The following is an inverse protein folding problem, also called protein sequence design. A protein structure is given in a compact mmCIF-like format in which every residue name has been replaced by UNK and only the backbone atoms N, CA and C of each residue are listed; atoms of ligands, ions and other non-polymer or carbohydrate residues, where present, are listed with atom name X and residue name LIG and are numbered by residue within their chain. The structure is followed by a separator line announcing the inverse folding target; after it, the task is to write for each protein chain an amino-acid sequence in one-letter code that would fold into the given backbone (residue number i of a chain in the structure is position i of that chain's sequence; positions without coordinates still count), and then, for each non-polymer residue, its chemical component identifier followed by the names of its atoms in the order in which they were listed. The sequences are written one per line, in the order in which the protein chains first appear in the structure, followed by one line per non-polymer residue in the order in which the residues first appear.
data_IF_727690468215
#
_entry.id   IF_727690468215
#
_cell.length_a   1.000
_cell.length_b   1.000
_cell.length_c   1.000
_cell.angle_alpha   90.00
_cell.angle_beta   90.00
_cell.angle_gamma   90.00
#
_symmetry.space_group_name_H-M   'P 1'
#
loop_
_entity.id
_entity.type
_entity.pdbx_description
1 polymer ?
#
# COMPACT_ATOMS: atom_id res chain seq x y z
N UNK A 1 -19.25 1.15 -21.18
CA UNK A 1 -18.58 -0.17 -21.42
C UNK A 1 -17.05 0.42 -21.00
N UNK A 2 -16.35 0.99 -22.04
CA UNK A 2 -15.24 1.00 -21.62
C UNK A 2 -14.89 2.31 -20.74
N UNK A 3 -16.12 3.42 -20.14
CA UNK A 3 -15.63 4.27 -19.00
C UNK A 3 -15.49 3.59 -17.87
N UNK A 4 -16.17 2.46 -17.16
CA UNK A 4 -15.82 1.41 -16.44
C UNK A 4 -14.58 0.92 -16.51
N UNK A 5 -14.34 0.43 -18.05
CA UNK A 5 -12.69 0.09 -17.78
C UNK A 5 -11.94 0.37 -17.52
N UNK A 6 -11.80 1.96 -18.23
CA UNK A 6 -10.99 3.12 -17.87
C UNK A 6 -10.74 3.79 -16.49
N UNK A 7 -12.01 3.74 -16.04
CA UNK A 7 -12.06 4.15 -13.97
C UNK A 7 -11.37 3.17 -13.27
N UNK A 8 -11.75 1.19 -13.69
CA UNK A 8 -11.38 0.47 -12.85
C UNK A 8 -9.34 0.51 -13.30
N UNK A 9 -9.16 0.75 -14.35
CA UNK A 9 -7.78 0.75 -14.56
C UNK A 9 -6.98 1.32 -13.76
N UNK A 10 -7.51 3.03 -13.55
CA UNK A 10 -7.00 4.42 -13.05
C UNK A 10 -6.52 4.16 -11.68
N UNK A 11 -7.80 3.46 -11.16
CA UNK A 11 -8.00 3.08 -9.47
C UNK A 11 -7.10 2.03 -9.48
N UNK A 12 -7.09 0.93 -10.05
CA UNK A 12 -6.26 -0.28 -10.04
C UNK A 12 -4.27 0.61 -10.18
N UNK A 13 -3.67 1.24 -10.66
CA UNK A 13 -3.01 1.32 -11.02
C UNK A 13 -2.38 3.00 -9.80
N UNK A 14 -3.31 3.14 -9.30
CA UNK A 14 -3.71 4.48 -7.94
C UNK A 14 -3.34 3.67 -6.93
N UNK A 15 -4.04 2.19 -6.66
CA UNK A 15 -3.94 1.35 -5.91
C UNK A 15 -2.46 0.05 -5.78
N UNK A 16 -2.11 0.50 -6.62
CA UNK A 16 -0.64 -0.07 -7.60
C UNK A 16 0.41 0.54 -6.68
N UNK A 17 0.38 2.03 -6.42
CA UNK A 17 1.59 2.60 -5.81
C UNK A 17 1.29 2.47 -4.22
N UNK A 18 0.44 2.26 -3.82
CA UNK A 18 -0.25 1.75 -2.73
C UNK A 18 0.49 0.39 -2.37
N UNK A 19 0.22 -0.74 -3.21
CA UNK A 19 0.74 -1.87 -2.87
C UNK A 19 2.13 -2.45 -3.34
N UNK A 20 2.93 -1.20 -3.74
CA UNK A 20 4.08 -1.35 -3.92
C UNK A 20 4.96 -0.50 -2.62
N UNK A 21 4.41 0.32 -2.02
CA UNK A 21 4.45 0.49 -0.38
C UNK A 21 4.81 -0.81 0.14
N UNK A 22 3.47 -1.01 0.36
CA UNK A 22 3.10 -2.33 1.32
C UNK A 22 3.91 -3.39 0.93
N UNK A 23 4.33 -3.53 -0.53
CA UNK A 23 5.21 -4.77 -0.47
C UNK A 23 6.57 -4.58 -0.29
N UNK A 24 6.85 -2.95 -0.11
CA UNK A 24 8.31 -2.81 0.51
C UNK A 24 7.93 -3.40 2.48
N UNK A 25 6.92 -2.88 2.78
CA UNK A 25 7.12 -3.09 4.24
C UNK A 25 7.04 -4.61 4.65
N UNK A 26 6.06 -5.54 4.18
CA UNK A 26 5.55 -6.62 4.48
C UNK A 26 6.10 -7.53 3.81
N UNK A 27 6.78 -7.94 2.41
CA UNK A 27 7.68 -8.41 1.62
C UNK A 27 9.26 -8.70 2.11
N UNK A 28 9.37 -7.56 2.12
CA UNK A 28 10.96 -7.31 1.95
C UNK A 28 11.86 -7.04 3.28
N UNK A 29 10.62 -6.14 3.98
CA UNK A 29 11.50 -5.94 5.51
C UNK A 29 10.65 -7.30 6.80
N UNK A 30 9.87 -7.63 6.18
CA UNK A 30 9.04 -8.91 7.45
C UNK A 30 8.14 -8.12 8.50
N UNK A 31 7.77 -6.41 7.92
CA UNK A 31 7.60 -5.88 8.72
C UNK A 31 6.05 -5.63 8.74
N UNK A 32 4.83 -5.71 9.26
CA UNK A 32 3.90 -5.40 8.72
C UNK A 32 3.12 -4.34 9.33
N UNK A 33 3.21 -3.50 8.62
CA UNK A 33 2.87 -1.74 8.71
C UNK A 33 1.78 -1.64 8.82
N UNK A 34 0.58 -1.26 9.64
CA UNK A 34 -0.51 -0.73 10.27
C UNK A 34 -0.73 0.75 9.75
N UNK A 35 0.18 1.35 9.87
CA UNK A 35 0.42 3.39 9.93
C UNK A 35 -0.29 3.28 8.76
N UNK A 36 0.37 2.35 7.14
CA UNK A 36 0.40 2.77 6.02
C UNK A 36 -1.89 3.48 5.76
N UNK A 37 -2.61 2.49 6.60
CA UNK A 37 -4.05 2.88 6.25
C UNK A 37 -4.07 4.62 6.83
N UNK A 38 -3.41 5.10 8.18
CA UNK A 38 -3.44 6.40 8.39
C UNK A 38 -2.95 7.00 7.56
N UNK A 39 -1.62 6.77 6.94
CA UNK A 39 -0.52 7.70 5.85
C UNK A 39 -0.91 7.46 4.64
N UNK A 40 -2.58 6.98 4.38
CA UNK A 40 -2.95 7.38 2.81
C UNK A 40 -3.78 8.44 2.79
N UNK A 41 -4.70 8.48 3.99
CA UNK A 41 -5.39 9.38 4.13
C UNK A 41 -4.39 10.57 4.74
N UNK A 42 -3.54 10.64 5.23
CA UNK A 42 -2.50 11.81 5.42
C UNK A 42 -1.86 12.38 4.33
N UNK A 43 -1.79 11.61 2.86
CA UNK A 43 -1.47 12.11 1.62
C UNK A 43 -2.43 13.04 0.99
N UNK A 44 -3.92 12.03 1.58
CA UNK A 44 -5.08 12.72 0.65
C UNK A 44 -5.39 14.09 1.79
N UNK A 45 -5.35 14.25 2.66
CA UNK A 45 -5.76 15.27 3.52
C UNK A 45 -4.78 16.84 3.60
N UNK A 46 -3.12 16.31 3.30
CA UNK A 46 -2.25 17.15 3.06
C UNK A 46 -2.53 18.29 1.79
N UNK A 47 -2.19 16.78 0.54
CA UNK A 47 -2.82 17.18 -0.77
C UNK A 47 -4.32 17.77 -0.76
N UNK A 48 -5.43 17.60 -0.17
CA UNK A 48 -6.44 18.84 -0.39
C UNK A 48 -6.66 20.28 0.31
N UNK A 49 -5.58 20.15 1.15
CA UNK A 49 -5.82 21.17 2.23
C UNK A 49 -4.69 22.26 1.31
N UNK A 50 -3.76 21.68 1.10
CA UNK A 50 -2.60 22.18 -0.29
C UNK A 50 -3.40 23.05 -1.14
N UNK A 51 -4.25 22.05 -2.18
CA UNK A 51 -4.97 22.68 -3.01
C UNK A 51 -5.75 23.85 -2.90
N UNK A 52 -7.18 23.73 -1.90
CA UNK A 52 -7.52 24.61 -1.22
C UNK A 52 -7.30 26.02 -0.39
N UNK A 53 -5.90 26.20 -0.70
CA UNK A 53 -4.76 26.54 -0.06
C UNK A 53 -4.41 27.55 -1.21
N UNK A 54 -4.51 27.00 -3.04
CA UNK A 54 -4.14 27.60 -4.05
C UNK A 54 -2.67 26.97 -4.60
N UNK A 55 -2.08 25.80 -3.71
CA UNK A 55 -0.80 25.48 -4.17
C UNK A 55 -1.09 24.79 -5.52
N UNK A 56 -0.29 24.59 -6.40
CA UNK A 56 -0.07 23.87 -7.53
C UNK A 56 -0.61 22.21 -7.23
N UNK A 57 -1.00 21.67 -8.31
CA UNK A 57 -1.52 20.05 -8.09
C UNK A 57 -0.08 19.15 -7.83
N UNK A 58 1.06 19.25 -8.38
CA UNK A 58 2.33 18.79 -8.23
C UNK A 58 3.19 18.97 -6.87
N UNK A 59 3.41 20.28 -6.42
CA UNK A 59 3.57 21.15 -5.07
C UNK A 59 2.82 19.54 -4.35
N UNK A 60 1.52 19.90 -3.86
CA UNK A 60 0.54 19.66 -3.17
C UNK A 60 0.82 17.74 -3.08
N UNK A 61 1.16 17.37 -3.91
CA UNK A 61 1.41 15.55 -4.12
C UNK A 61 2.95 15.66 -3.30
N UNK A 62 3.76 16.63 -3.69
CA UNK A 62 5.43 16.55 -2.97
C UNK A 62 5.02 16.53 -1.67
N UNK A 63 4.27 17.91 -1.09
CA UNK A 63 3.83 17.81 0.22
C UNK A 63 3.30 16.47 1.32
N UNK A 64 2.53 15.97 -0.28
CA UNK A 64 1.88 14.78 0.71
C UNK A 64 2.83 13.69 0.76
N UNK A 65 3.58 13.46 -0.07
CA UNK A 65 4.93 12.37 -0.14
C UNK A 65 5.84 12.45 1.38
N UNK A 66 6.36 14.30 1.48
CA UNK A 66 6.75 14.43 2.66
C UNK A 66 6.02 13.98 4.20
N UNK A 67 4.82 14.34 3.89
CA UNK A 67 3.56 13.99 4.90
C UNK A 67 3.91 12.51 5.33
N UNK A 68 3.89 11.42 4.06
CA UNK A 68 3.96 10.14 4.08
C UNK A 68 5.37 9.38 4.63
N UNK A 69 6.61 10.26 4.46
CA UNK A 69 7.95 9.96 4.97
C UNK A 69 7.99 10.59 6.08
N UNK A 70 7.45 11.35 6.97
CA UNK A 70 7.60 11.47 7.97
C UNK A 70 6.63 10.67 9.10
N UNK A 71 5.30 9.99 8.50
CA UNK A 71 4.75 9.05 8.99
C UNK A 71 5.35 7.44 9.28
N UNK A 72 6.34 7.21 8.24
CA UNK A 72 7.11 6.04 8.33
C UNK A 72 8.10 6.22 9.04
N UNK A 73 8.65 7.67 9.20
CA UNK A 73 9.73 8.13 10.06
C UNK A 73 9.35 7.53 11.76
N UNK A 74 8.23 8.03 11.92
CA UNK A 74 7.68 7.88 13.04
C UNK A 74 7.37 6.69 13.71
N UNK A 75 6.77 5.63 12.65
CA UNK A 75 6.62 4.30 12.63
C UNK A 75 8.14 3.81 13.43
N UNK A 76 8.85 3.96 12.23
CA UNK A 76 10.41 3.22 12.34
C UNK A 76 11.19 3.72 13.72
N UNK A 77 11.18 5.19 14.19
CA UNK A 77 11.68 5.74 15.21
C UNK A 77 10.77 4.83 16.50
N UNK A 78 9.56 4.16 16.65
CA UNK A 78 9.17 4.13 17.94
C UNK A 78 9.28 2.54 17.72
N UNK A 79 9.96 1.65 17.10
CA UNK A 79 10.30 0.61 16.98
C UNK A 79 11.84 0.07 16.99
N UNK A 80 12.34 1.36 16.70
CA UNK A 80 13.87 1.54 16.62
C UNK A 80 14.37 1.84 18.03
N UNK A 81 13.81 2.98 18.26
CA UNK A 81 14.01 3.46 19.23
C UNK A 81 13.79 3.08 20.39
N UNK A 82 12.46 2.97 20.64
CA UNK A 82 11.84 3.02 21.65
C UNK A 82 11.42 1.17 22.09
N UNK A 83 11.93 0.29 21.10
CA UNK A 83 11.74 -1.43 21.16
C UNK A 83 10.18 -1.47 21.53
N UNK A 84 8.91 -0.98 20.53
CA UNK A 84 8.00 -1.21 20.17
C UNK A 84 7.70 -2.34 19.59
N UNK A 85 6.80 -3.19 19.32
CA UNK A 85 6.92 -4.15 18.07
C UNK A 85 6.60 -3.27 16.95
N UNK A 86 6.33 -4.50 15.95
CA UNK A 86 6.52 -4.15 14.77
C UNK A 86 4.69 -3.88 14.38
N UNK A 87 3.76 -4.44 14.80
CA UNK A 87 2.17 -4.03 14.96
C UNK A 87 1.54 -3.12 15.66
N UNK A 88 2.41 -3.17 16.82
CA UNK A 88 1.97 -1.92 17.88
C UNK A 88 2.82 -0.47 17.14
N UNK A 89 3.54 -0.36 16.78
CA UNK A 89 4.07 0.83 16.55
C UNK A 89 3.60 1.13 15.06
N UNK A 90 2.81 0.18 14.17
CA UNK A 90 2.04 0.68 13.24
C UNK A 90 0.51 1.62 13.75
N UNK A 91 0.26 0.43 14.75
CA UNK A 91 -1.44 0.78 15.41
C UNK A 91 -1.09 2.26 15.92
N UNK A 92 0.19 2.68 16.77
CA UNK A 92 0.04 3.96 17.27
C UNK A 92 -0.03 5.32 16.51
N UNK A 93 1.27 4.69 15.81
CA UNK A 93 1.25 5.55 14.19
C UNK A 93 -0.33 5.86 13.61
N UNK A 94 -0.80 4.64 13.15
CA UNK A 94 -2.26 4.88 12.41
C UNK A 94 -3.57 5.82 13.20
N UNK A 95 -3.96 5.32 15.22
CA UNK A 95 -4.59 6.19 15.88
C UNK A 95 -3.85 7.81 15.81
N UNK A 96 -2.56 7.44 16.06
CA UNK A 96 -2.12 9.31 15.81
C UNK A 96 -2.56 10.14 14.74
N UNK A 97 -2.38 9.55 13.81
CA UNK A 97 -2.62 10.15 12.18
C UNK A 97 -4.03 10.55 12.34
N UNK A 98 -4.88 9.44 12.72
CA UNK A 98 -6.17 9.93 12.31
C UNK A 98 -6.67 11.50 12.98
N UNK A 99 -6.32 11.40 14.33
CA UNK A 99 -6.40 13.25 14.66
C UNK A 99 -5.67 14.02 13.86
N UNK A 100 -4.92 13.76 13.62
CA UNK A 100 -3.52 15.06 13.20
C UNK A 100 -4.62 15.02 11.81
N UNK A 101 -4.86 14.43 11.06
CA UNK A 101 -5.54 14.09 9.37
C UNK A 101 -6.71 15.09 9.70
N UNK A 102 -7.76 14.24 10.97
CA UNK A 102 -8.81 15.61 10.94
C UNK A 102 -8.36 16.93 11.60
N UNK A 103 -7.14 17.03 12.61
CA UNK A 103 -6.97 18.74 12.32
C UNK A 103 -6.77 19.64 11.00
N UNK A 104 -5.74 18.30 10.20
CA UNK A 104 -5.20 19.16 8.90
C UNK A 104 -6.80 19.55 7.98
N UNK A 105 -7.41 18.81 8.58
CA UNK A 105 -8.78 18.82 7.37
C UNK A 105 -9.35 19.56 7.92
N UNK A 106 -9.61 20.27 9.18
CA UNK A 106 -10.35 20.95 9.99
C UNK A 106 -12.09 20.50 10.02
N UNK A 107 -11.98 18.99 9.32
CA UNK A 107 -13.41 18.39 9.43
C UNK A 107 -13.30 16.86 8.57
N UNK A 108 -14.40 16.08 8.42
CA UNK A 108 -14.08 14.77 8.22
C UNK A 108 -14.23 14.63 6.65
N UNK A 109 -14.26 15.78 6.28
CA UNK A 109 -14.54 15.27 4.50
C UNK A 109 -14.16 16.97 3.90
N UNK A 110 -13.37 16.62 2.57
CA UNK A 110 -13.16 18.29 2.05
C UNK A 110 -13.58 17.52 0.43
N UNK A 111 -14.36 18.42 -0.03
CA UNK A 111 -14.41 18.48 -1.36
C UNK A 111 -13.84 19.58 -2.26
N UNK A 112 -13.08 18.84 -3.37
CA UNK A 112 -12.31 19.50 -4.84
C UNK A 112 -12.95 20.33 -5.38
N UNK A 113 -14.30 19.93 -5.32
CA UNK A 113 -15.14 20.13 -6.94
C UNK A 113 -14.76 21.69 -7.48
N UNK A 114 -13.89 22.79 -6.70
CA UNK A 114 -13.70 23.75 -7.41
C UNK A 114 -12.58 24.40 -7.35
N UNK A 115 -11.54 23.88 -7.19
CA UNK A 115 -10.14 23.78 -6.94
C UNK A 115 -9.39 22.72 -8.22
N UNK A 116 -8.41 23.83 -9.00
CA UNK A 116 -7.73 23.48 -9.51
C UNK A 116 -6.65 21.74 -9.34
N UNK A 117 -7.08 20.75 -9.98
CA UNK A 117 -6.14 19.84 -9.49
C UNK A 117 -5.94 18.40 -10.81
N UNK A 118 -4.80 17.94 -10.60
CA UNK A 118 -4.20 17.25 -12.19
C UNK A 118 -5.52 16.86 -13.06
N UNK A 119 -6.79 16.32 -12.20
CA UNK A 119 -7.91 15.75 -13.23
C UNK A 119 -8.83 16.79 -13.59
N UNK A 120 -8.49 18.11 -13.54
CA UNK A 120 -9.73 18.73 -13.18
C UNK A 120 -10.44 19.25 -14.56
N UNK A 121 -9.64 19.19 -15.58
CA UNK A 121 -10.18 19.48 -17.06
C UNK A 121 -9.66 18.31 -18.31
N UNK A 122 -9.48 17.34 -17.41
CA UNK A 122 -8.61 15.91 -18.32
C UNK A 122 -10.08 14.79 -18.41
N UNK A 123 -10.20 14.29 -19.86
CA UNK A 123 -10.72 13.52 -19.92
C UNK A 123 -10.67 12.12 -19.41
N UNK A 124 -11.32 10.96 -19.23
CA UNK A 124 -10.96 9.85 -18.62
C UNK A 124 -10.04 9.23 -19.31
N UNK A 125 -9.61 9.30 -20.20
CA UNK A 125 -8.54 8.57 -20.90
C UNK A 125 -6.83 9.62 -20.32
N UNK A 126 -7.22 10.73 -20.72
CA UNK A 126 -6.11 11.46 -19.91
C UNK A 126 -5.68 11.05 -18.02
N UNK A 127 -6.91 11.06 -17.93
CA UNK A 127 -6.89 10.62 -16.11
C UNK A 127 -5.76 9.22 -15.99
N UNK A 128 -6.33 8.12 -17.04
CA UNK A 128 -5.83 6.78 -16.80
C UNK A 128 -4.10 7.16 -17.38
N UNK A 129 -3.79 7.91 -18.37
CA UNK A 129 -2.33 8.21 -18.89
C UNK A 129 -1.76 8.98 -17.66
N UNK A 130 -1.92 9.67 -17.06
CA UNK A 130 -1.47 10.36 -15.96
C UNK A 130 -0.88 9.38 -14.79
N UNK A 131 -2.23 8.69 -14.30
CA UNK A 131 -2.05 7.92 -13.16
C UNK A 131 -1.04 6.83 -13.72
N UNK A 132 -1.08 6.14 -14.67
CA UNK A 132 -0.11 5.15 -15.59
C UNK A 132 1.43 5.09 -15.65
N UNK A 133 1.65 6.61 -16.16
CA UNK A 133 2.55 6.87 -16.26
C UNK A 133 3.84 7.13 -14.81
N UNK A 134 2.87 7.78 -13.78
CA UNK A 134 3.65 7.94 -12.47
C UNK A 134 3.36 5.91 -11.57
N UNK A 135 2.23 5.50 -11.74
CA UNK A 135 2.51 3.98 -11.16
C UNK A 135 4.09 3.44 -11.90
N UNK A 136 4.44 3.52 -13.50
CA UNK A 136 5.22 3.22 -13.65
C UNK A 136 6.86 4.01 -13.42
N UNK A 137 6.64 5.33 -13.36
CA UNK A 137 8.02 6.01 -13.34
C UNK A 137 8.29 5.47 -11.88
N UNK A 138 7.33 5.47 -10.83
CA UNK A 138 7.47 5.01 -9.21
C UNK A 138 8.25 3.53 -9.63
N UNK A 139 7.46 2.66 -10.00
CA UNK A 139 8.35 1.21 -10.55
C UNK A 139 9.38 1.09 -10.98
N UNK A 140 9.80 1.90 -11.86
CA UNK A 140 11.59 2.38 -12.61
C UNK A 140 12.28 2.41 -11.17
N UNK A 141 11.82 4.01 -10.51
CA UNK A 141 12.55 4.26 -9.28
C UNK A 141 12.73 3.04 -8.74
N UNK A 142 12.17 2.55 -8.20
CA UNK A 142 11.98 1.07 -7.00
C UNK A 142 12.32 0.24 -7.98
N UNK A 143 12.86 -0.14 -8.71
CA UNK A 143 13.70 -1.24 -9.98
C UNK A 143 15.06 -0.82 -9.73
N UNK A 144 15.39 0.44 -9.62
CA UNK A 144 16.83 0.71 -9.68
C UNK A 144 17.37 0.99 -8.39
N UNK A 145 16.29 1.34 -7.29
CA UNK A 145 16.84 1.09 -5.83
C UNK A 145 16.99 0.08 -5.38
N UNK A 146 16.30 -1.21 -5.60
CA UNK A 146 16.58 -2.84 -5.37
C UNK A 146 17.80 -3.17 -5.97
N UNK A 147 18.70 -2.42 -7.26
CA UNK A 147 19.76 -2.88 -7.49
C UNK A 147 20.86 -2.26 -7.29
N UNK A 148 20.43 -0.90 -6.28
CA UNK A 148 21.64 -0.60 -5.38
C UNK A 148 22.01 -1.14 -4.30
N UNK A 149 23.39 -1.01 -3.46
CA UNK A 149 23.59 -1.56 -2.45
C UNK A 149 22.76 -1.05 -1.21
N UNK A 150 21.95 -0.19 -1.15
CA UNK A 150 21.10 -0.06 0.07
C UNK A 150 19.68 -0.89 -0.40
N UNK A 151 19.48 -1.15 -1.19
CA UNK A 151 18.06 -1.89 -2.08
C UNK A 151 18.57 -3.72 -1.60
N UNK A 152 19.68 -3.91 -1.87
CA UNK A 152 20.09 -5.38 -1.37
C UNK A 152 20.61 -5.48 0.30
N UNK A 153 20.56 -4.36 1.01
CA UNK A 153 20.95 -4.65 2.17
C UNK A 153 19.33 -4.83 3.21
N UNK A 154 18.54 -3.85 2.38
CA UNK A 154 17.27 -3.92 2.69
C UNK A 154 16.58 -5.00 2.18
N UNK A 155 16.96 -6.39 1.03
CA UNK A 155 16.37 -7.36 0.85
C UNK A 155 16.78 -8.32 2.20
N UNK A 156 18.37 -8.31 2.32
CA UNK A 156 19.00 -9.07 3.04
C UNK A 156 18.54 -9.03 4.30
N UNK A 157 18.07 -7.81 5.00
CA UNK A 157 17.52 -7.24 5.94
C UNK A 157 16.19 -8.43 7.06
N UNK A 158 15.45 -8.61 5.40
CA UNK A 158 13.98 -9.00 6.09
C UNK A 158 14.54 -10.63 6.14
N UNK A 159 15.34 -10.84 5.15
CA UNK A 159 15.59 -12.66 5.64
C UNK A 159 16.37 -13.14 6.72
N UNK A 160 17.67 -12.24 6.69
CA UNK A 160 18.19 -12.32 8.27
C UNK A 160 18.69 -10.97 8.83
N UNK A 161 18.38 -10.50 9.65
CA UNK A 161 18.19 -9.22 10.45
C UNK A 161 20.04 -9.50 10.80
N UNK A 162 20.06 -10.67 11.69
CA UNK A 162 21.68 -10.91 12.44
C UNK A 162 22.56 -10.73 11.30
N UNK A 163 22.44 -11.33 9.67
CA UNK A 163 23.83 -11.37 8.83
C UNK A 163 23.44 -9.82 8.52
N UNK A 164 23.07 -9.53 8.61
CA UNK A 164 23.00 -7.79 7.76
C UNK A 164 24.28 -7.23 8.95
N UNK A 165 23.65 -7.38 10.55
CA UNK A 165 24.28 -6.78 11.34
C UNK A 165 26.06 -7.59 11.67
N UNK A 166 26.24 -8.64 11.06
CA UNK A 166 27.65 -9.12 10.97
C UNK A 166 28.09 -8.65 10.11
N UNK A 167 27.27 -7.86 9.16
CA UNK A 167 28.11 -7.46 7.81
C UNK A 167 28.93 -5.82 7.96
N UNK A 168 28.30 -5.54 9.63
CA UNK A 168 28.37 -4.01 10.21
C UNK A 168 27.98 -2.88 9.63
N UNK A 169 26.50 -3.56 9.38
CA UNK A 169 25.26 -2.67 8.86
C UNK A 169 24.28 -2.42 9.87
N UNK A 170 24.25 -1.11 10.13
CA UNK A 170 22.98 -0.41 11.29
C UNK A 170 21.70 -1.34 10.63
N UNK A 171 21.21 -2.56 11.10
CA UNK A 171 19.50 -2.95 10.40
C UNK A 171 18.70 -1.83 10.95
N UNK A 172 18.65 -0.99 12.25
CA UNK A 172 17.23 0.15 12.64
C UNK A 172 17.91 0.79 11.68
N UNK A 173 18.74 1.80 10.98
CA UNK A 173 18.49 2.64 9.74
C UNK A 173 18.10 2.13 8.95
N UNK A 174 18.25 1.07 8.31
CA UNK A 174 17.26 0.20 7.30
C UNK A 174 16.18 0.06 7.66
N UNK A 175 15.66 -0.27 8.89
CA UNK A 175 14.30 -0.47 8.28
C UNK A 175 13.52 0.62 8.62
N UNK A 176 13.95 1.79 9.63
CA UNK A 176 13.30 3.33 9.12
C UNK A 176 13.63 3.84 7.86
N UNK A 177 14.27 3.28 6.50
CA UNK A 177 14.50 3.85 5.50
C UNK A 177 13.27 3.15 4.74
N UNK A 178 13.33 1.96 4.89
CA UNK A 178 12.53 1.10 4.42
C UNK A 178 11.06 1.20 4.55
N UNK A 179 10.37 2.13 5.89
CA UNK A 179 9.34 2.48 6.18
C UNK A 179 8.95 3.45 5.69
N UNK A 180 9.79 4.58 5.61
CA UNK A 180 10.05 5.95 4.98
C UNK A 180 9.32 5.76 3.70
N UNK A 181 10.46 5.01 3.15
CA UNK A 181 10.21 4.58 1.73
C UNK A 181 8.45 4.36 0.53
N UNK A 182 8.08 3.14 2.02
CA UNK A 182 6.78 2.66 1.89
C UNK A 182 5.90 3.30 2.22
N UNK A 183 5.99 4.13 3.14
CA UNK A 183 4.85 5.09 3.37
C UNK A 183 5.14 6.19 2.19
N UNK A 184 6.04 6.80 1.91
CA UNK A 184 5.87 7.63 0.87
C UNK A 184 5.23 7.05 -0.20
N UNK A 185 5.26 6.00 -0.86
CA UNK A 185 4.72 5.46 -1.80
C UNK A 185 2.87 5.40 -1.16
N UNK A 186 2.92 4.95 -0.60
CA UNK A 186 1.49 5.19 0.28
C UNK A 186 0.45 6.84 0.02
N UNK A 187 1.08 7.51 0.61
CA UNK A 187 0.71 8.72 0.88
C UNK A 187 0.57 9.46 -0.33
N UNK A 188 1.35 9.25 -1.78
CA UNK A 188 1.70 9.73 -3.00
C UNK A 188 0.29 8.52 -3.71
N UNK A 189 0.13 7.49 -2.68
CA UNK A 189 -1.37 7.29 -3.65
C UNK A 189 -2.28 7.44 -3.23
N UNK A 190 -2.86 8.16 -1.98
CA UNK A 190 -3.45 8.93 -1.27
C UNK A 190 -3.86 10.03 -1.85
N UNK A 191 -2.64 10.97 -2.30
CA UNK A 191 -2.59 12.35 -2.62
C UNK A 191 -3.71 12.13 -4.27
N UNK A 192 -2.92 10.99 -4.72
CA UNK A 192 -3.61 10.93 -6.45
C UNK A 192 -5.42 10.37 -6.46
N UNK A 193 -5.52 9.27 -5.35
CA UNK A 193 -6.73 8.61 -5.32
C UNK A 193 -7.62 10.29 -4.70
N UNK A 194 -7.24 11.28 -3.64
CA UNK A 194 -8.50 12.53 -2.95
C UNK A 194 -8.54 13.21 -4.63
N UNK A 195 -7.37 13.36 -5.18
CA UNK A 195 -7.58 14.34 -6.71
C UNK A 195 -7.91 13.54 -7.64
N UNK A 196 -8.32 12.23 -7.88
CA UNK A 196 -9.00 11.55 -9.04
C UNK A 196 -10.61 11.33 -8.50
N UNK A 197 -10.88 11.21 -7.14
CA UNK A 197 -12.26 11.13 -6.62
C UNK A 197 -12.64 12.62 -6.52
N UNK A 198 -11.77 13.51 -6.27
CA UNK A 198 -12.39 14.78 -6.43
C UNK A 198 -12.98 15.42 -4.29
N UNK A 199 -12.61 14.47 -4.07
CA UNK A 199 -12.28 14.76 -2.06
C UNK A 199 -11.45 14.05 -1.78
N UNK A 200 -11.13 14.85 -0.31
CA UNK A 200 -10.07 13.61 0.53
C UNK A 200 -11.33 13.53 1.82
N UNK A 201 -11.36 11.88 2.28
CA UNK A 201 -12.14 11.86 3.56
C UNK A 201 -11.54 11.36 5.06
N UNK A 202 -11.64 11.25 6.12
CA UNK A 202 -10.52 10.65 7.16
C UNK A 202 -10.33 9.34 6.95
N UNK A 203 -11.28 8.60 6.96
CA UNK A 203 -11.37 7.21 6.93
C UNK A 203 -11.40 6.43 5.60
N UNK A 204 -11.07 7.49 4.50
CA UNK A 204 -10.42 6.70 3.18
C UNK A 204 -9.11 5.73 3.10
N UNK A 205 -8.64 5.44 4.01
CA UNK A 205 -7.53 4.81 3.74
C UNK A 205 -8.31 3.64 4.96
N UNK A 206 -8.93 3.39 5.28
CA UNK A 206 -9.55 2.60 6.16
C UNK A 206 -9.61 1.11 5.17
N UNK A 207 -8.77 -0.23 5.96
CA UNK A 207 -8.54 -1.19 4.93
C UNK A 207 -7.74 -1.17 4.01
N UNK A 208 -6.87 -0.38 3.66
CA UNK A 208 -6.09 -0.46 2.69
C UNK A 208 -4.64 -1.43 2.67
N UNK A 209 -4.16 -1.52 3.65
CA UNK A 209 -2.99 -2.46 4.32
C UNK A 209 -3.60 -4.01 3.61
N UNK A 210 -5.14 -4.45 3.76
CA UNK A 210 -5.95 -5.77 3.14
C UNK A 210 -6.00 -5.61 2.07
N UNK A 211 -6.71 -4.79 1.19
CA UNK A 211 -6.59 -4.63 -0.43
C UNK A 211 -5.11 -5.18 -0.91
N UNK A 212 -4.10 -3.68 -0.11
CA UNK A 212 -2.31 -3.93 -1.17
C UNK A 212 -2.22 -5.40 -0.29
N UNK A 213 -2.55 -5.89 0.75
CA UNK A 213 -2.06 -7.40 0.68
C UNK A 213 -2.36 -8.54 -0.32
N UNK A 214 -3.99 -8.37 -0.40
CA UNK A 214 -4.58 -8.97 -1.11
C UNK A 214 -4.06 -9.05 -2.75
N UNK A 215 -4.09 -7.75 -3.22
CA UNK A 215 -3.33 -7.18 -4.25
C UNK A 215 -2.26 -8.30 -4.45
N UNK A 216 -1.32 -8.04 -3.85
CA UNK A 216 0.13 -8.55 -3.91
C UNK A 216 0.18 -9.99 -4.14
N UNK A 217 -0.86 -10.77 -3.17
CA UNK A 217 -0.76 -12.14 -3.45
C UNK A 217 -1.91 -12.82 -4.75
N UNK A 218 -2.16 -11.51 -4.91
CA UNK A 218 -3.10 -12.22 -6.38
C UNK A 218 -2.54 -11.60 -7.22
N UNK A 219 -1.06 -10.86 -7.17
CA UNK A 219 -0.15 -10.87 -8.07
C UNK A 219 0.42 -12.16 -8.14
N UNK A 220 1.42 -12.82 -7.03
CA UNK A 220 2.00 -13.78 -6.59
C UNK A 220 1.56 -15.33 -7.13
N UNK A 221 0.67 -15.34 -7.26
CA UNK A 221 -0.94 -16.47 -7.25
C UNK A 221 -0.90 -16.54 -8.91
N UNK A 222 -0.88 -15.03 -9.80
CA UNK A 222 -1.45 -15.71 -10.49
C UNK A 222 -0.07 -15.71 -11.98
N UNK A 223 1.09 -14.50 -11.38
CA UNK A 223 2.23 -14.34 -12.36
C UNK A 223 3.14 -14.66 -12.11
N UNK A 224 3.66 -15.65 -10.79
CA UNK A 224 5.02 -15.89 -10.79
C UNK A 224 5.46 -17.09 -11.41
N UNK A 225 4.73 -17.81 -11.90
CA UNK A 225 5.37 -18.69 -13.10
C UNK A 225 6.21 -17.88 -14.27
N UNK A 226 5.94 -16.70 -14.66
CA UNK A 226 6.09 -16.03 -15.65
C UNK A 226 8.02 -15.18 -15.42
N UNK A 227 8.54 -15.92 -15.13
CA UNK A 227 10.14 -15.77 -14.32
C UNK A 227 10.71 -14.17 -15.11
N UNK A 228 10.07 -13.72 -16.54
CA UNK A 228 10.28 -12.54 -16.94
C UNK A 228 9.85 -11.28 -16.36
N UNK A 229 9.01 -11.57 -15.51
CA UNK A 229 8.65 -10.37 -14.62
C UNK A 229 9.10 -10.15 -13.08
N UNK A 230 9.43 -8.96 -13.13
CA UNK A 230 9.98 -8.21 -11.70
C UNK A 230 8.87 -8.33 -10.61
N UNK A 231 9.14 -8.44 -9.51
CA UNK A 231 8.14 -8.98 -8.61
C UNK A 231 7.30 -7.40 -8.11
N UNK A 232 8.06 -6.47 -8.84
CA UNK A 232 7.05 -4.68 -8.58
C UNK A 232 5.79 -4.72 -10.04
N UNK A 233 6.50 -5.67 -11.10
CA UNK A 233 5.36 -5.99 -11.88
C UNK A 233 4.29 -6.51 -11.49
N UNK A 234 4.50 -7.62 -11.05
CA UNK A 234 3.85 -8.19 -10.45
C UNK A 234 2.60 -8.12 -9.58
N UNK A 235 3.07 -6.95 -8.46
CA UNK A 235 2.57 -5.90 -7.29
C UNK A 235 1.62 -5.28 -8.46
N UNK A 236 1.74 -4.65 -9.36
CA UNK A 236 0.92 -4.16 -10.06
C UNK A 236 -0.23 -4.82 -10.98
N UNK A 237 0.07 -5.57 -11.73
CA UNK A 237 -1.03 -6.66 -12.12
C UNK A 237 -1.77 -7.18 -11.21
N UNK A 238 -0.97 -7.80 -9.83
CA UNK A 238 -2.12 -8.01 -9.07
C UNK A 238 -3.02 -6.86 -8.58
N UNK A 239 -2.50 -6.06 -8.31
CA UNK A 239 -3.49 -4.43 -7.71
C UNK A 239 -4.61 -4.39 -9.26
N UNK A 240 -4.33 -4.43 -10.09
CA UNK A 240 -5.04 -4.20 -11.47
C UNK A 240 -6.16 -5.51 -11.57
N UNK A 241 -5.63 -7.02 -11.54
CA UNK A 241 -6.41 -8.12 -11.47
C UNK A 241 -7.64 -7.79 -9.86
N UNK A 242 -6.98 -7.39 -8.95
CA UNK A 242 -7.88 -7.09 -7.63
C UNK A 242 -9.07 -6.33 -7.99
N UNK A 243 -8.24 -5.07 -8.11
CA UNK A 243 -9.58 -3.69 -8.95
C UNK A 243 -10.68 -4.68 -9.43
N UNK A 244 -10.35 -5.27 -10.60
CA UNK A 244 -10.78 -6.26 -11.96
C UNK A 244 -12.01 -7.21 -11.36
N UNK A 245 -11.67 -7.80 -10.03
CA UNK A 245 -12.87 -8.50 -9.17
C UNK A 245 -13.38 -7.22 -8.34
N UNK A 246 -13.08 -6.47 -8.08
CA UNK A 246 -14.32 -5.80 -7.42
C UNK A 246 -15.02 -4.91 -8.77
N UNK A 247 -14.61 -4.75 -9.57
CA UNK A 247 -15.49 -3.64 -10.63
C UNK A 247 -16.32 -4.73 -11.03
N UNK A 248 -16.14 -6.26 -11.11
CA UNK A 248 -17.23 -7.24 -12.16
C UNK A 248 -18.32 -7.06 -10.47
N UNK A 249 -17.30 -7.44 -9.54
CA UNK A 249 -18.68 -7.59 -8.13
C UNK A 249 -19.29 -6.81 -8.32
N UNK A 250 -19.26 -5.15 -8.50
CA UNK A 250 -20.39 -4.36 -8.37
C UNK A 250 -21.37 -4.00 -9.62
N UNK A 251 -20.35 -4.49 -10.68
CA UNK A 251 -21.12 -5.08 -12.19
C UNK A 251 -22.97 -6.08 -11.76
N UNK A 252 -22.15 -6.79 -10.70
CA UNK A 252 -23.44 -7.86 -10.79
C UNK A 252 -24.77 -7.32 -9.57
N UNK A 253 -24.90 -6.01 -9.05
CA UNK A 253 -25.75 -5.84 -8.42
C UNK A 253 -25.15 -5.23 -6.79
N UNK A 254 -23.99 -5.91 -6.69
CA UNK A 254 -23.09 -6.03 -5.17
C UNK A 254 -23.34 -4.38 -4.62
N UNK A 255 -23.60 -3.97 -3.79
CA UNK A 255 -23.40 -3.16 -2.80
C UNK A 255 -22.02 -2.27 -2.79
N UNK A 256 -21.74 -1.04 -2.70
CA UNK A 256 -20.06 -0.30 -2.50
C UNK A 256 -20.01 -0.58 -0.80
N UNK A 257 -21.08 -0.84 -0.27
CA UNK A 257 -20.92 -1.34 1.43
C UNK A 257 -20.36 -2.73 1.65
N UNK A 258 -20.49 -3.72 0.59
CA UNK A 258 -20.05 -4.65 0.82
C UNK A 258 -18.46 -5.25 0.80
N UNK A 259 -18.05 -3.74 -0.96
CA UNK A 259 -16.79 -4.39 -1.01
C UNK A 259 -15.29 -4.84 0.27
N UNK A 260 -15.56 -4.31 1.59
CA UNK A 260 -14.85 -4.38 2.18
C UNK A 260 -14.96 -5.51 3.09
N UNK A 261 -16.37 -6.57 2.75
CA UNK A 261 -16.24 -7.90 2.83
C UNK A 261 -16.59 -9.01 1.91
N UNK A 262 -16.35 -8.45 1.09
CA UNK A 262 -15.85 -9.10 -0.27
C UNK A 262 -13.96 -9.39 -0.29
N UNK A 263 -13.44 -7.96 -0.03
CA UNK A 263 -12.40 -8.24 0.25
C UNK A 263 -11.96 -9.30 1.72
N UNK A 264 -12.56 -9.14 2.43
CA UNK A 264 -12.51 -10.49 3.31
C UNK A 264 -12.44 -11.79 3.30
N UNK A 265 -13.41 -11.83 2.46
CA UNK A 265 -13.73 -13.21 2.12
C UNK A 265 -12.41 -13.50 0.94
N UNK A 266 -12.23 -12.85 0.07
CA UNK A 266 -11.09 -12.99 -0.86
C UNK A 266 -9.62 -13.03 -0.23
N UNK A 267 -9.36 -12.82 0.40
CA UNK A 267 -8.64 -12.64 1.71
C UNK A 267 -8.54 -14.35 2.42
N UNK A 268 -9.58 -14.10 2.83
CA UNK A 268 -9.80 -15.67 3.52
C UNK A 268 -9.37 -16.97 2.53
N UNK A 269 -10.04 -17.17 1.23
CA UNK A 269 -9.67 -17.59 0.46
C UNK A 269 -8.46 -17.69 0.02
N UNK A 270 -7.61 -17.01 -0.19
CA UNK A 270 -6.76 -16.85 -0.31
C UNK A 270 -5.49 -17.66 0.85
N UNK A 271 -5.74 -17.29 1.96
CA UNK A 271 -4.85 -17.42 3.14
C UNK A 271 -5.21 -19.40 3.84
N UNK A 272 -6.45 -19.83 3.32
CA UNK A 272 -7.24 -20.45 3.97
C UNK A 272 -5.84 -21.91 2.84
N UNK A 273 -5.29 -21.63 2.34
CA UNK A 273 -4.87 -22.67 1.06
C UNK A 273 -5.33 -23.33 0.09
N UNK A 274 -7.07 -22.95 0.00
CA UNK A 274 -7.69 -23.84 -0.79
C UNK A 274 -7.35 -23.30 -2.18
N UNK A 275 -6.67 -22.53 -2.35
CA UNK A 275 -6.08 -22.58 -3.80
C UNK A 275 -4.85 -23.02 -4.16
N UNK A 276 -4.62 -23.55 -2.95
CA UNK A 276 -3.22 -24.47 -3.16
C UNK A 276 -3.81 -25.91 -3.16
N UNK A 277 -4.50 -26.62 -2.65
CA UNK A 277 -5.12 -27.97 -2.93
C UNK A 277 -6.25 -28.10 -4.36
N UNK A 278 -6.13 -27.01 -4.98
CA UNK A 278 -7.30 -26.89 -6.12
C UNK A 278 -6.27 -26.64 -6.97
N UNK A 279 -5.03 -26.18 -6.63
CA UNK A 279 -3.91 -26.23 -8.03
C UNK A 279 -2.78 -26.67 -7.73
N UNK A 280 -2.15 -27.81 -7.25
CA UNK A 280 -1.03 -28.85 -6.71
C UNK A 280 -0.10 -28.09 -6.89
N UNK A 281 0.50 -27.02 -8.04
CA UNK A 281 1.26 -26.36 -9.10
C UNK A 281 1.70 -25.22 -8.34
N UNK A 282 1.18 -24.13 -7.22
CA UNK A 282 0.62 -23.18 -6.81
C UNK A 282 0.93 -23.07 -5.80
N UNK A 283 2.50 -23.49 -4.77
CA UNK A 283 3.19 -23.61 -3.60
C UNK A 283 3.07 -22.06 -3.57
N UNK A 284 2.38 -21.19 -3.05
CA UNK A 284 2.59 -19.84 -2.26
C UNK A 284 3.57 -20.26 -0.92
N UNK A 285 4.59 -19.85 -1.28
CA UNK A 285 5.74 -19.46 -0.59
C UNK A 285 5.70 -18.46 0.19
N UNK A 286 5.34 -18.56 2.09
CA UNK A 286 5.35 -17.86 3.20
C UNK A 286 4.15 -17.03 3.20
N UNK A 287 3.15 -17.68 3.69
CA UNK A 287 2.26 -17.57 4.87
C UNK A 287 2.96 -18.68 6.13
N UNK A 288 3.64 -18.74 6.46
CA UNK A 288 3.92 -19.86 7.66
C UNK A 288 3.26 -18.50 8.83
N UNK A 289 1.77 -19.15 8.65
CA UNK A 289 1.52 -19.00 9.87
C UNK A 289 1.79 -19.26 11.15
N UNK A 290 3.14 -19.42 11.61
CA UNK A 290 2.99 -20.05 12.76
C UNK A 290 1.52 -20.69 13.83
N UNK A 291 1.49 -21.72 13.39
CA UNK A 291 0.42 -22.58 14.35
C UNK A 291 1.51 -23.33 15.15
N UNK A 292 1.50 -22.33 16.41
CA UNK A 292 2.24 -22.89 17.44
C UNK A 292 1.94 -24.41 17.52
N UNK A 293 2.80 -25.43 17.82
CA UNK A 293 2.35 -27.13 18.07
C UNK A 293 1.39 -26.87 18.98
N UNK A 294 0.31 -27.72 18.78
CA UNK A 294 -0.55 -27.60 19.85
C UNK A 294 0.46 -28.63 20.96
N UNK A 295 0.70 -28.36 22.08
CA UNK A 295 1.13 -29.03 23.13
C UNK A 295 0.29 -30.18 23.45
N UNK A 296 0.37 -31.22 23.16
CA UNK A 296 -0.64 -32.43 23.59
C UNK A 296 0.08 -32.50 25.57
N UNK A 297 -1.47 -31.97 25.96
CA UNK A 297 -1.74 -32.29 27.57
C UNK A 297 -1.57 -33.57 27.87
N UNK A 298 -0.71 -34.14 27.80
CA UNK A 298 -0.22 -35.55 28.32
C UNK A 298 -0.53 -35.24 30.23
N UNK A 299 -1.41 -35.64 30.58
CA UNK A 299 -1.39 -35.69 31.80
C UNK A 299 -0.48 -36.34 32.73
N UNK A 300 -0.20 -35.15 33.69
CA UNK A 300 -0.12 -35.87 35.04
C UNK A 300 -1.28 -35.67 36.14
#
# INVERSE_FOLDING_TARGET
MNELLISTLSQGFIFAIAALGIYITFRILDFPDLSVDGTFTTGAAICAVALQAGISPVIAVMLAVVGGMIAGACTGLLHVKLGITNILSGIIVMIGLYSINLRIMGKSNIHLFNVTHLFSTSSNMQKLLVVLFVALLLKGIMDLFFTTEKGYVLKALGENEHFVVSLGFDAGKFKILGLVLANACVALSGALYAQYQGFADVGMGTGLIVSGLASIVIGEILFKKVHLLRVTSITILGSLAYRGVLSTALKMGLNASDLKLITALIMIVILSGVIEKLSPNLKVKGVNVHVAPKKSVQNI
#
